data_IF_360429360613
#
_entry.id   IF_360429360613
#
_cell.length_a   1.000
_cell.length_b   1.000
_cell.length_c   1.000
_cell.angle_alpha   90.00
_cell.angle_beta   90.00
_cell.angle_gamma   90.00
#
_symmetry.space_group_name_H-M   'P 1'
#
loop_
_entity.id
_entity.type
_entity.pdbx_description
1 polymer ?
#
# COMPACT_ATOMS: atom_id res chain seq x y z
N UNK A 1 -25.87 -34.15 24.06
CA UNK A 1 -26.98 -33.69 24.70
C UNK A 1 -26.42 -31.93 25.17
N UNK A 2 -26.42 -31.22 23.47
CA UNK A 2 -27.68 -30.76 22.91
C UNK A 2 -28.53 -29.54 23.90
N UNK A 3 -28.05 -28.31 23.66
CA UNK A 3 -28.90 -27.23 22.09
C UNK A 3 -29.93 -27.03 22.93
N UNK A 4 -30.04 -25.48 22.83
CA UNK A 4 -30.70 -24.65 23.45
C UNK A 4 -30.11 -23.03 24.64
N UNK A 5 -29.90 -22.19 23.87
CA UNK A 5 -29.87 -21.40 22.67
C UNK A 5 -31.40 -21.10 22.34
N UNK A 6 -31.52 -19.81 22.14
CA UNK A 6 -32.28 -18.59 21.42
C UNK A 6 -33.75 -18.12 21.95
N UNK A 7 -33.71 -17.67 22.94
CA UNK A 7 -34.79 -17.00 22.84
C UNK A 7 -35.48 -16.10 24.02
N UNK A 8 -34.44 -15.34 24.25
CA UNK A 8 -35.31 -13.67 25.35
C UNK A 8 -34.55 -12.75 25.19
N UNK A 9 -34.20 -12.35 24.27
CA UNK A 9 -33.81 -10.86 23.19
C UNK A 9 -35.33 -10.13 22.59
N UNK A 10 -36.08 -10.72 23.35
CA UNK A 10 -37.15 -9.53 23.13
C UNK A 10 -38.03 -8.81 24.26
N UNK A 11 -38.25 -7.12 23.77
CA UNK A 11 -38.75 -6.05 24.69
C UNK A 11 -37.77 -5.31 25.51
N UNK A 12 -37.69 -4.69 25.44
CA UNK A 12 -37.18 -3.24 25.70
C UNK A 12 -37.17 -2.27 25.00
N UNK A 13 -37.88 -1.64 24.08
CA UNK A 13 -37.21 -0.54 23.52
C UNK A 13 -39.02 0.85 23.24
N UNK A 14 -38.68 1.06 24.73
CA UNK A 14 -39.92 2.28 24.71
C UNK A 14 -39.20 2.76 25.79
N UNK A 15 -39.15 4.43 25.80
CA UNK A 15 -39.59 5.50 25.99
C UNK A 15 -38.22 6.24 25.58
N UNK A 16 -39.41 8.08 25.08
CA UNK A 16 -39.09 9.02 25.10
C UNK A 16 -39.74 10.18 25.83
N UNK A 17 -39.50 11.86 25.55
CA UNK A 17 -38.60 12.52 25.77
C UNK A 17 -38.66 13.31 27.05
N UNK A 18 -37.46 13.51 27.80
CA UNK A 18 -37.31 15.28 28.64
C UNK A 18 -37.12 15.22 29.67
N UNK A 19 -35.91 15.73 29.97
CA UNK A 19 -35.95 16.96 31.05
C UNK A 19 -34.77 17.43 31.58
N UNK A 20 -34.31 18.53 31.52
CA UNK A 20 -33.01 19.13 31.54
C UNK A 20 -32.83 19.69 33.09
N UNK A 21 -31.96 18.98 33.98
CA UNK A 21 -31.43 19.45 35.26
C UNK A 21 -30.21 19.72 35.33
N UNK A 22 -29.59 20.68 35.30
CA UNK A 22 -28.58 21.33 36.00
C UNK A 22 -27.48 20.20 36.96
N UNK A 23 -26.31 21.03 36.10
CA UNK A 23 -25.21 21.10 37.02
C UNK A 23 -24.50 20.63 38.15
N UNK A 24 -23.94 19.02 39.04
CA UNK A 24 -23.34 18.95 39.73
C UNK A 24 -21.86 18.21 39.22
N UNK A 25 -20.71 19.14 39.24
CA UNK A 25 -19.63 18.74 39.17
C UNK A 25 -19.42 16.86 39.80
N UNK A 26 -19.08 16.29 38.78
CA UNK A 26 -18.82 14.49 38.75
C UNK A 26 -17.78 14.49 37.91
N UNK A 27 -16.33 13.92 38.71
CA UNK A 27 -15.22 13.67 37.87
C UNK A 27 -15.93 12.90 36.36
N UNK A 28 -15.17 12.93 35.47
CA UNK A 28 -15.82 13.28 34.13
C UNK A 28 -14.66 11.70 33.99
N UNK A 29 -15.52 10.81 33.99
CA UNK A 29 -14.47 9.33 33.37
C UNK A 29 -14.40 9.50 32.11
N UNK A 30 -13.00 9.80 31.61
CA UNK A 30 -12.35 9.55 30.52
C UNK A 30 -13.11 9.09 29.27
N UNK A 31 -13.46 9.34 28.10
CA UNK A 31 -14.61 8.60 27.43
C UNK A 31 -13.49 7.13 26.94
N UNK A 32 -14.10 6.51 27.29
CA UNK A 32 -13.61 4.71 26.80
C UNK A 32 -13.68 4.58 25.57
N UNK A 33 -12.98 5.51 24.37
CA UNK A 33 -13.16 5.69 23.39
C UNK A 33 -13.31 4.13 22.44
N UNK A 34 -14.34 3.28 21.95
CA UNK A 34 -14.24 1.81 21.77
C UNK A 34 -12.95 1.54 20.53
N UNK A 35 -11.82 0.88 20.66
CA UNK A 35 -11.13 0.79 19.67
C UNK A 35 -11.49 0.89 18.11
N UNK A 36 -12.80 0.43 17.78
CA UNK A 36 -13.20 0.70 17.17
C UNK A 36 -13.84 1.54 16.41
N UNK A 37 -13.69 3.32 17.82
CA UNK A 37 -14.16 4.04 17.20
C UNK A 37 -13.25 5.05 16.71
N UNK A 38 -12.20 4.54 16.90
CA UNK A 38 -10.76 5.23 16.66
C UNK A 38 -9.83 4.93 15.13
N UNK A 39 -10.67 4.30 14.68
CA UNK A 39 -10.34 3.91 12.79
C UNK A 39 -11.32 4.56 12.31
N UNK A 40 -12.20 5.56 12.76
CA UNK A 40 -12.87 5.91 12.22
C UNK A 40 -12.85 7.88 12.46
N UNK A 41 -12.17 8.26 13.20
CA UNK A 41 -11.94 9.24 13.43
C UNK A 41 -10.62 9.76 13.03
N UNK A 42 -9.93 8.73 12.75
CA UNK A 42 -8.18 8.72 12.24
C UNK A 42 -8.38 9.65 10.68
N UNK A 43 -9.84 8.83 9.95
CA UNK A 43 -10.05 8.55 8.27
C UNK A 43 -10.26 9.98 8.02
N UNK A 44 -11.24 10.80 8.67
CA UNK A 44 -11.52 11.95 8.48
C UNK A 44 -10.46 13.05 8.00
N UNK A 45 -9.34 13.27 8.42
CA UNK A 45 -7.75 13.45 8.13
C UNK A 45 -7.25 13.43 6.99
N UNK A 46 -7.67 12.37 6.30
CA UNK A 46 -6.91 12.00 5.21
C UNK A 46 -6.45 12.79 4.12
N UNK A 47 -5.35 13.57 4.24
CA UNK A 47 -5.49 15.17 3.57
C UNK A 47 -4.13 14.79 2.52
N UNK A 48 -3.95 15.72 1.74
CA UNK A 48 -2.36 15.54 0.31
C UNK A 48 -1.10 15.06 1.06
N UNK A 49 -0.75 15.57 2.57
CA UNK A 49 0.48 15.11 3.99
C UNK A 49 0.49 13.31 3.83
N UNK A 50 -0.65 12.34 3.53
CA UNK A 50 -0.43 11.15 3.56
C UNK A 50 0.14 10.98 2.26
N UNK A 51 -0.24 11.00 1.39
CA UNK A 51 0.09 10.92 -0.04
C UNK A 51 1.97 11.33 -0.26
N UNK A 52 2.03 12.48 0.41
CA UNK A 52 3.72 12.87 0.11
C UNK A 52 4.43 12.15 1.17
N UNK A 53 3.77 11.88 2.76
CA UNK A 53 4.60 10.95 3.09
C UNK A 53 5.08 9.33 2.66
N UNK A 54 3.76 8.80 2.22
CA UNK A 54 3.34 7.11 1.00
C UNK A 54 4.06 7.48 0.34
N UNK A 55 4.66 8.71 -0.78
CA UNK A 55 5.66 9.03 -2.06
C UNK A 55 6.99 9.05 -1.33
N UNK A 56 7.45 9.67 -0.13
CA UNK A 56 8.35 9.58 0.38
C UNK A 56 8.92 8.08 1.10
N UNK A 57 8.20 7.45 1.69
CA UNK A 57 8.32 6.06 2.02
C UNK A 57 8.69 5.11 0.70
N UNK A 58 8.00 5.33 -0.49
CA UNK A 58 7.82 4.39 -1.62
C UNK A 58 9.34 4.51 -1.98
N UNK A 59 9.91 6.11 -2.02
CA UNK A 59 10.83 5.99 -2.56
C UNK A 59 12.12 6.18 -2.23
N UNK A 60 12.07 5.85 -0.46
CA UNK A 60 12.98 5.33 0.47
C UNK A 60 13.70 3.72 0.02
N UNK A 61 12.30 3.12 0.23
CA UNK A 61 11.88 1.47 -0.28
C UNK A 61 13.01 1.15 -1.80
N UNK A 62 12.53 2.10 -2.36
CA UNK A 62 13.27 1.94 -4.24
C UNK A 62 14.64 2.27 -4.29
N UNK A 63 15.12 3.46 -2.98
CA UNK A 63 16.81 3.66 -3.29
C UNK A 63 17.43 3.24 -2.16
N UNK A 64 16.45 1.89 -1.50
CA UNK A 64 17.58 0.92 -0.65
C UNK A 64 17.58 -0.03 -1.73
N UNK A 65 16.43 -0.43 -2.45
CA UNK A 65 16.95 -1.91 -3.65
C UNK A 65 17.56 -1.17 -4.54
N UNK A 66 17.68 -0.11 -5.08
CA UNK A 66 18.62 0.34 -6.05
C UNK A 66 20.37 -0.14 -5.43
N UNK A 67 20.00 1.09 -4.27
CA UNK A 67 21.69 0.58 -3.42
C UNK A 67 22.03 -1.10 -3.40
N UNK A 68 20.92 -1.76 -2.85
CA UNK A 68 21.15 -3.41 -2.65
C UNK A 68 21.82 -3.85 -3.94
N UNK A 69 21.39 -3.66 -5.15
CA UNK A 69 21.41 -4.46 -6.29
C UNK A 69 22.92 -3.59 -6.88
N UNK A 70 23.25 -2.75 -6.98
CA UNK A 70 24.50 -1.99 -6.84
C UNK A 70 25.68 -2.63 -6.12
N UNK A 71 25.16 -2.88 -4.79
CA UNK A 71 26.40 -3.87 -4.16
C UNK A 71 26.65 -5.09 -4.39
N UNK A 72 25.65 -5.68 -4.72
CA UNK A 72 25.53 -7.12 -5.39
C UNK A 72 26.28 -7.28 -7.15
N UNK A 73 26.00 -6.22 -7.55
CA UNK A 73 26.73 -5.73 -8.87
C UNK A 73 28.48 -5.59 -8.37
N UNK A 74 28.94 -4.70 -7.72
CA UNK A 74 30.57 -4.68 -7.42
C UNK A 74 31.18 -5.87 -6.60
N UNK A 75 29.57 -6.52 -5.69
CA UNK A 75 30.39 -7.84 -5.59
C UNK A 75 30.88 -8.95 -6.27
N UNK A 76 29.96 -9.07 -7.15
CA UNK A 76 30.19 -9.77 -8.46
C UNK A 76 31.47 -9.30 -9.15
N UNK A 77 31.59 -8.45 -9.54
CA UNK A 77 33.03 -7.82 -9.95
C UNK A 77 33.78 -8.14 -9.25
N UNK A 78 34.10 -7.39 -8.16
CA UNK A 78 35.15 -7.98 -7.17
C UNK A 78 35.61 -9.54 -7.37
N UNK A 79 34.52 -10.60 -7.45
CA UNK A 79 34.71 -12.19 -7.08
C UNK A 79 35.27 -12.35 -8.10
N UNK A 80 34.59 -11.94 -9.43
CA UNK A 80 35.24 -12.13 -10.85
C UNK A 80 36.49 -11.73 -11.15
N UNK A 81 37.29 -11.00 -10.60
CA UNK A 81 38.92 -10.56 -10.83
C UNK A 81 39.87 -11.20 -10.17
N UNK A 82 39.21 -11.73 -8.61
CA UNK A 82 40.02 -12.67 -8.03
C UNK A 82 40.03 -14.22 -8.32
N UNK A 83 38.42 -14.46 -8.92
CA UNK A 83 39.13 -16.19 -9.95
C UNK A 83 39.52 -16.12 -11.38
N UNK A 84 39.81 -14.90 -11.70
CA UNK A 84 40.13 -14.60 -13.27
C UNK A 84 41.88 -14.92 -13.22
N UNK A 85 42.51 -14.58 -12.07
CA UNK A 85 43.68 -14.58 -11.15
C UNK A 85 44.41 -16.11 -11.08
N UNK A 86 43.29 -17.14 -10.64
CA UNK A 86 43.37 -18.31 -9.70
C UNK A 86 43.13 -19.72 -10.77
N UNK A 87 42.61 -19.53 -12.11
CA UNK A 87 42.07 -20.08 -13.03
C UNK A 87 42.34 -20.68 -14.21
N UNK A 88 43.00 -22.06 -14.38
CA UNK A 88 43.96 -22.27 -15.94
C UNK A 88 43.60 -23.45 -16.30
N UNK A 89 42.12 -23.33 -17.28
CA UNK A 89 41.90 -24.29 -18.39
C UNK A 89 40.53 -24.55 -18.00
N UNK A 90 39.62 -25.43 -19.42
CA UNK A 90 38.42 -25.62 -19.95
C UNK A 90 37.09 -25.46 -19.13
N UNK A 91 37.47 -24.82 -17.79
CA UNK A 91 35.92 -24.81 -16.47
C UNK A 91 35.97 -23.68 -16.75
N UNK A 92 36.71 -22.76 -17.43
CA UNK A 92 36.60 -21.30 -17.24
C UNK A 92 35.91 -20.69 -17.66
N UNK A 93 35.03 -21.48 -19.51
CA UNK A 93 34.02 -21.00 -20.47
C UNK A 93 32.25 -21.09 -19.80
N UNK A 94 32.21 -21.55 -19.26
CA UNK A 94 30.94 -22.01 -18.02
C UNK A 94 30.91 -20.93 -17.00
N UNK A 95 31.98 -21.27 -16.56
CA UNK A 95 31.71 -20.04 -15.38
C UNK A 95 31.73 -18.48 -15.40
N UNK A 96 32.03 -17.99 -16.72
CA UNK A 96 32.45 -16.91 -17.42
C UNK A 96 31.04 -16.63 -17.91
N UNK A 97 30.05 -17.62 -18.64
CA UNK A 97 29.24 -17.33 -19.11
C UNK A 97 27.76 -17.04 -17.71
N UNK A 98 28.19 -17.85 -16.69
CA UNK A 98 27.04 -17.72 -15.34
C UNK A 98 27.04 -15.95 -14.93
N UNK A 99 28.45 -15.79 -14.74
CA UNK A 99 28.70 -14.35 -14.27
C UNK A 99 28.31 -13.55 -15.16
N UNK A 100 28.35 -13.51 -16.58
CA UNK A 100 27.63 -12.75 -17.42
C UNK A 100 26.14 -12.88 -17.49
N UNK A 101 25.79 -14.49 -17.92
CA UNK A 101 24.09 -14.41 -17.24
C UNK A 101 23.49 -13.31 -15.73
N UNK A 102 24.55 -13.53 -14.68
CA UNK A 102 24.16 -12.94 -13.47
C UNK A 102 24.53 -11.28 -13.11
N UNK A 103 25.26 -10.71 -14.08
CA UNK A 103 25.24 -9.55 -14.42
C UNK A 103 24.53 -8.93 -14.92
N UNK A 104 23.70 -9.58 -16.10
CA UNK A 104 22.67 -9.06 -17.06
C UNK A 104 21.58 -9.28 -15.93
N UNK A 105 21.46 -9.91 -15.31
CA UNK A 105 19.96 -10.45 -14.28
C UNK A 105 19.76 -9.22 -13.03
N UNK A 106 21.22 -8.47 -12.62
CA UNK A 106 21.79 -7.70 -11.49
C UNK A 106 21.14 -6.48 -12.67
N UNK A 107 22.05 -6.27 -13.67
CA UNK A 107 21.49 -5.02 -14.30
C UNK A 107 20.30 -4.69 -14.84
N UNK A 108 19.36 -5.33 -15.37
CA UNK A 108 17.91 -5.41 -15.68
C UNK A 108 17.32 -5.11 -14.68
N UNK A 109 17.38 -6.06 -13.36
CA UNK A 109 16.78 -5.29 -11.74
C UNK A 109 16.94 -4.20 -11.46
N UNK A 110 18.12 -3.32 -11.54
CA UNK A 110 18.58 -1.85 -11.47
C UNK A 110 17.75 -1.42 -12.40
N UNK A 111 18.04 -1.48 -13.61
CA UNK A 111 17.16 -0.62 -14.48
C UNK A 111 15.56 -0.16 -14.57
N UNK A 112 14.84 -1.68 -14.19
CA UNK A 112 13.53 -2.03 -13.79
C UNK A 112 13.58 -1.08 -12.31
N UNK A 113 14.47 -1.01 -11.45
CA UNK A 113 14.08 -0.06 -9.91
C UNK A 113 14.32 1.75 -9.93
N UNK A 114 15.41 2.00 -11.37
CA UNK A 114 15.02 3.05 -11.34
C UNK A 114 14.03 3.70 -12.33
N UNK A 115 13.81 2.81 -13.57
CA UNK A 115 12.77 3.73 -13.98
C UNK A 115 11.14 3.79 -13.50
N UNK A 116 11.44 2.76 -12.18
CA UNK A 116 10.28 2.51 -10.76
C UNK A 116 10.24 3.97 -10.52
N UNK A 117 11.50 3.90 -10.06
CA UNK A 117 11.38 5.37 -8.90
C UNK A 117 11.82 6.51 -10.03
N UNK A 118 11.78 6.72 -11.46
CA UNK A 118 11.30 7.83 -11.92
C UNK A 118 9.87 8.12 -12.55
N UNK A 119 8.98 6.77 -12.39
CA UNK A 119 7.36 7.11 -12.54
C UNK A 119 7.07 7.45 -11.30
N UNK A 120 7.70 6.86 -10.09
CA UNK A 120 6.89 7.27 -9.07
C UNK A 120 7.18 8.71 -8.44
N UNK A 121 7.99 9.48 -8.88
CA UNK A 121 8.69 10.86 -8.33
C UNK A 121 7.67 11.72 -9.19
N UNK A 122 7.17 11.27 -10.38
CA UNK A 122 6.08 11.98 -11.62
C UNK A 122 4.93 12.05 -11.14
N UNK A 123 4.33 11.12 -10.19
CA UNK A 123 3.17 10.73 -9.32
C UNK A 123 2.57 12.01 -9.05
N UNK A 124 1.26 12.51 -8.99
CA UNK A 124 1.24 13.74 -8.47
C UNK A 124 -0.04 13.21 -7.26
N UNK A 125 0.69 14.02 -5.95
CA UNK A 125 0.14 14.40 -4.79
C UNK A 125 -0.83 15.18 -4.87
N UNK A 126 -1.54 15.82 -5.55
CA UNK A 126 -2.84 16.43 -5.11
C UNK A 126 -3.87 15.92 -4.96
N UNK A 127 -4.92 16.72 -4.81
CA UNK A 127 -6.36 15.83 -4.57
C UNK A 127 -6.94 15.75 -5.69
N UNK A 128 -7.48 14.15 -5.76
CA UNK A 128 -8.48 13.96 -6.46
C UNK A 128 -10.04 13.29 -6.59
N UNK A 129 -11.03 13.80 -7.70
CA UNK A 129 -12.25 13.46 -7.40
C UNK A 129 -13.00 12.61 -8.37
N UNK A 130 -11.67 11.60 -9.17
CA UNK A 130 -12.60 10.78 -10.06
C UNK A 130 -11.24 10.04 -10.07
N UNK A 131 -11.28 8.54 -10.13
CA UNK A 131 -10.06 7.78 -10.25
C UNK A 131 -9.00 8.08 -11.39
N UNK A 132 -7.95 8.70 -10.70
CA UNK A 132 -7.07 8.88 -11.95
C UNK A 132 -5.22 8.51 -11.39
N UNK A 133 -4.20 8.72 -12.37
CA UNK A 133 -2.67 8.81 -11.67
C UNK A 133 -2.68 9.73 -10.59
N UNK A 134 -2.06 8.92 -9.24
CA UNK A 134 -1.77 9.53 -7.99
C UNK A 134 -2.94 9.43 -7.54
N UNK A 135 -4.38 9.31 -7.69
CA UNK A 135 -5.47 9.18 -6.56
C UNK A 135 -5.38 8.19 -5.41
N UNK A 136 -5.85 8.23 -4.29
CA UNK A 136 -5.78 7.15 -2.86
C UNK A 136 -7.20 6.74 -3.07
N UNK A 137 -7.62 5.62 -3.27
CA UNK A 137 -8.75 5.02 -3.09
C UNK A 137 -8.72 4.36 -2.05
N UNK A 138 -10.01 4.35 -1.10
CA UNK A 138 -10.44 3.54 0.03
C UNK A 138 -11.32 2.39 -1.03
N UNK A 139 -11.67 1.31 -0.70
CA UNK A 139 -12.23 0.16 -1.21
C UNK A 139 -12.61 -0.50 0.05
N UNK A 140 -13.39 -1.59 0.02
CA UNK A 140 -14.05 -2.37 0.90
C UNK A 140 -12.53 -3.59 1.20
N UNK A 141 -11.91 -3.82 -0.11
CA UNK A 141 -10.79 -4.58 0.53
C UNK A 141 -9.48 -3.98 0.73
N UNK A 142 -8.98 -2.87 1.13
CA UNK A 142 -8.12 -2.28 1.06
C UNK A 142 -8.13 -0.81 0.42
N UNK A 143 -6.88 0.40 1.32
CA UNK A 143 -6.59 1.48 0.49
C UNK A 143 -5.29 1.32 -0.45
N UNK A 144 -5.87 1.78 -1.84
CA UNK A 144 -5.13 1.48 -3.18
C UNK A 144 -4.61 3.24 -3.42
N UNK A 145 -3.06 3.19 -3.50
CA UNK A 145 -2.57 4.26 -4.55
C UNK A 145 -2.76 3.94 -5.65
N UNK A 146 -3.38 4.71 -6.83
CA UNK A 146 -2.53 4.43 -8.47
C UNK A 146 -1.18 5.23 -8.54
N UNK A 147 -0.16 4.63 -8.44
CA UNK A 147 1.05 4.98 -8.65
C UNK A 147 1.90 3.66 -9.69
N UNK A 148 2.71 3.41 -8.61
CA UNK A 148 3.83 2.44 -9.71
C UNK A 148 3.36 0.92 -8.97
N UNK A 149 3.85 -0.03 -9.47
CA UNK A 149 3.55 -1.66 -8.84
C UNK A 149 4.44 -1.70 -7.97
N UNK A 150 4.63 -1.51 -6.84
CA UNK A 150 5.42 -1.83 -5.43
C UNK A 150 4.66 -3.10 -4.98
N UNK A 151 3.34 -3.11 -4.72
CA UNK A 151 2.49 -4.10 -4.12
C UNK A 151 2.78 -3.06 -2.62
N UNK A 152 2.94 -3.30 -1.43
CA UNK A 152 2.25 -3.57 0.33
C UNK A 152 3.09 -2.44 0.70
N UNK A 153 2.72 -0.96 1.22
CA UNK A 153 3.64 0.29 1.91
C UNK A 153 2.96 0.58 3.09
N UNK A 154 3.57 0.25 4.41
CA UNK A 154 2.48 0.05 5.33
C UNK A 154 3.24 1.64 6.12
N UNK A 155 2.28 2.30 6.20
CA UNK A 155 2.88 4.22 6.73
C UNK A 155 1.90 4.60 8.53
N UNK A 156 2.22 4.41 9.17
CA UNK A 156 1.56 4.69 10.27
C UNK A 156 1.13 3.42 10.90
N UNK A 157 0.86 2.08 10.64
CA UNK A 157 0.67 0.64 10.58
C UNK A 157 -1.21 0.74 10.05
N UNK A 158 -0.82 1.42 9.10
CA UNK A 158 -1.84 1.28 7.90
C UNK A 158 -1.35 0.59 6.65
N UNK A 159 -2.08 -0.57 5.93
CA UNK A 159 -1.39 -1.36 4.56
C UNK A 159 -1.92 -0.12 3.40
N UNK A 160 -1.39 0.31 2.70
CA UNK A 160 -1.45 0.54 1.23
C UNK A 160 -0.92 -0.28 0.20
N UNK A 161 -1.82 -0.74 -0.97
CA UNK A 161 -1.68 -1.09 -1.46
C UNK A 161 -1.21 -0.06 -3.43
N UNK A 162 0.16 -0.18 -3.67
CA UNK A 162 0.57 0.58 -4.84
C UNK A 162 0.62 -0.03 -6.26
N UNK A 163 -0.48 0.31 -6.99
CA UNK A 163 -0.47 -0.56 -8.32
C UNK A 163 -0.73 0.84 -9.01
N UNK A 164 -0.44 -0.01 -10.38
CA UNK A 164 -0.38 0.99 -11.74
C UNK A 164 -1.26 1.18 -12.25
N UNK A 165 -1.87 2.17 -13.22
CA UNK A 165 -2.38 2.72 -14.20
C UNK A 165 -3.19 0.87 -14.42
N UNK A 166 -2.03 0.43 -15.32
CA UNK A 166 -2.32 -0.35 -16.29
C UNK A 166 -3.04 -1.71 -15.73
N UNK A 167 -3.07 -1.71 -13.93
CA UNK A 167 -3.77 -3.11 -13.55
C UNK A 167 -5.16 -3.33 -13.39
N UNK A 168 -5.35 -4.44 -14.48
CA UNK A 168 -6.81 -4.55 -14.23
C UNK A 168 -7.86 -4.13 -13.32
N UNK A 169 -7.44 -3.86 -12.16
CA UNK A 169 -8.60 -3.24 -10.97
C UNK A 169 -8.32 -1.84 -11.26
N UNK A 170 -7.66 -1.12 -11.38
CA UNK A 170 -7.44 0.58 -11.66
C UNK A 170 -8.17 0.72 -13.11
N UNK A 171 -8.10 0.01 -14.10
CA UNK A 171 -8.71 -0.11 -15.28
C UNK A 171 -10.38 -0.59 -15.08
N UNK A 172 -10.78 -0.88 -14.33
CA UNK A 172 -12.36 -1.71 -13.94
C UNK A 172 -12.78 -0.46 -13.12
N UNK A 173 -11.87 0.41 -12.47
CA UNK A 173 -12.80 1.83 -11.83
C UNK A 173 -11.99 3.00 -12.00
N UNK A 174 -11.27 3.33 -13.35
CA UNK A 174 -10.97 4.23 -14.19
C UNK A 174 -12.29 5.37 -14.25
N UNK A 175 -11.77 6.12 -14.13
CA UNK A 175 -12.87 7.38 -14.40
C UNK A 175 -13.98 7.59 -12.98
N UNK A 176 -14.08 6.68 -12.43
CA UNK A 176 -14.97 6.39 -11.23
C UNK A 176 -14.85 7.75 -10.01
N UNK A 177 -16.14 8.27 -9.64
CA UNK A 177 -16.31 8.97 -8.10
C UNK A 177 -16.44 8.27 -7.64
N UNK A 178 -16.76 8.90 -5.97
CA UNK A 178 -17.00 8.44 -5.01
C UNK A 178 -18.14 8.09 -5.19
N UNK A 179 -18.47 6.85 -4.45
CA UNK A 179 -19.69 5.92 -4.35
C UNK A 179 -20.30 5.06 -5.68
N UNK A 180 -19.38 5.52 -6.63
CA UNK A 180 -19.28 4.77 -8.04
C UNK A 180 -19.00 3.19 -8.12
N UNK A 181 -19.68 2.36 -8.57
CA UNK A 181 -19.21 0.74 -8.59
C UNK A 181 -18.72 -0.03 -9.89
N UNK A 182 -17.61 -0.16 -9.61
CA UNK A 182 -16.71 -1.06 -10.81
C UNK A 182 -16.93 -2.52 -10.75
N UNK A 183 -17.05 -2.93 -11.98
CA UNK A 183 -16.97 -4.63 -12.02
C UNK A 183 -15.34 -4.81 -12.84
N UNK A 184 -15.44 -5.76 -11.47
CA UNK A 184 -14.08 -6.05 -11.19
C UNK A 184 -14.11 -7.83 -11.02
N UNK A 185 -13.49 -8.45 -12.67
CA UNK A 185 -14.08 -10.35 -12.47
C UNK A 185 -15.09 -10.73 -11.78
N UNK A 186 -15.87 -10.16 -12.51
CA UNK A 186 -17.49 -10.53 -12.18
C UNK A 186 -17.80 -10.11 -10.67
N UNK A 187 -17.36 -9.13 -9.57
CA UNK A 187 -17.65 -8.97 -8.75
C UNK A 187 -17.66 -7.18 -8.44
N UNK A 188 -18.93 -6.60 -7.94
CA UNK A 188 -18.71 -4.99 -8.18
C UNK A 188 -18.30 -4.53 -6.76
N UNK A 189 -17.41 -4.09 -7.16
CA UNK A 189 -16.41 -2.95 -6.09
C UNK A 189 -16.97 -1.24 -5.62
N UNK A 190 -17.46 -1.11 -5.00
CA UNK A 190 -17.55 -0.22 -4.20
C UNK A 190 -16.62 0.70 -4.13
N UNK A 191 -16.28 2.35 -4.36
CA UNK A 191 -15.58 3.16 -3.98
C UNK A 191 -16.19 3.93 -3.45
N UNK A 192 -15.10 3.78 -1.93
CA UNK A 192 -15.75 4.32 -0.71
C UNK A 192 -15.37 5.89 -0.57
N UNK A 193 -14.67 5.77 -0.61
CA UNK A 193 -13.41 7.57 -0.61
C UNK A 193 -12.34 7.22 -1.53
N UNK A 194 -12.24 8.43 -2.23
CA UNK A 194 -11.28 9.03 -2.87
C UNK A 194 -10.34 10.08 -2.67
N UNK A 195 -8.55 10.53 -2.53
CA UNK A 195 -8.80 11.33 -1.86
C UNK A 195 -7.09 12.17 -3.46
#
# INVERSE_FOLDING_TARGET
MSFKLLEKFSNLNKFSPGMYFTMHEKKIPSPFIPIFSRFSLYFAAMNSMTKADLLKKAQEILREQIKDVQEQLTELQESSEVEEKSSAGDKYETHQEMLHQTRNILEKRLSAAKIMLNQLNAVPVKETDKVQEGSLLKLPMGNIWVSVPMGKVVLDGVDFQLVSQDSPLIQALWDLKKGQTGNFRGNNISLTDIF
#
